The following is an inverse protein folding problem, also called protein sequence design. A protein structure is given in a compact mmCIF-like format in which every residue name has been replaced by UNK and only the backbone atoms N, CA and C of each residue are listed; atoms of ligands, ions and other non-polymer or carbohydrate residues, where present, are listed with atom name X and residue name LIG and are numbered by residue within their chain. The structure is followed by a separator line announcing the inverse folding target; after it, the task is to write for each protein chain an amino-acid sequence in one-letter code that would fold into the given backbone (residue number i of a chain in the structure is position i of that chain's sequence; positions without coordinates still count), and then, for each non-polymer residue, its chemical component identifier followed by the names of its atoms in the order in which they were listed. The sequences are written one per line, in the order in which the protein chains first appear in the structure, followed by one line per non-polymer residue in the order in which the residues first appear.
data_IF_583726452076
#
_entry.id   IF_583726452076
#
_cell.length_a   1.000
_cell.length_b   1.000
_cell.length_c   1.000
_cell.angle_alpha   90.00
_cell.angle_beta   90.00
_cell.angle_gamma   90.00
#
_symmetry.space_group_name_H-M   'P 1'
#
loop_
_entity.id
_entity.type
_entity.pdbx_description
1 polymer ?
#
# COMPACT_ATOMS: atom_id res chain seq x y z
N UNK A 1 18.66 -15.04 37.81
CA UNK A 1 17.09 -15.42 36.34
C UNK A 1 17.66 -13.95 35.89
N UNK A 2 17.97 -13.79 35.01
CA UNK A 2 18.09 -12.37 34.28
C UNK A 2 16.85 -11.95 33.98
N UNK A 3 16.99 -10.75 34.58
CA UNK A 3 15.91 -9.65 33.84
C UNK A 3 15.79 -9.11 32.36
N UNK A 4 15.58 -9.93 31.74
CA UNK A 4 15.52 -9.54 30.44
C UNK A 4 14.21 -8.44 30.24
N UNK A 5 14.78 -6.91 30.56
CA UNK A 5 13.79 -5.85 30.27
C UNK A 5 13.25 -6.15 28.72
N UNK A 6 12.10 -6.19 29.24
CA UNK A 6 11.12 -6.53 27.75
C UNK A 6 11.03 -5.48 27.15
N UNK A 7 11.51 -5.48 26.05
CA UNK A 7 12.14 -4.11 24.91
C UNK A 7 10.64 -4.53 23.95
N UNK A 8 10.38 -2.77 24.62
CA UNK A 8 8.62 -2.45 24.39
C UNK A 8 8.83 -2.46 22.31
N UNK A 9 8.02 -3.52 21.77
CA UNK A 9 7.86 -3.26 20.56
C UNK A 9 7.85 -1.90 19.72
N UNK A 10 8.11 -1.33 18.72
CA UNK A 10 7.81 -0.30 18.55
C UNK A 10 6.53 -0.25 17.61
N UNK A 11 5.60 0.81 17.88
CA UNK A 11 4.41 1.42 17.22
C UNK A 11 3.77 1.15 16.02
N UNK A 12 3.29 0.77 15.28
CA UNK A 12 3.04 0.73 13.66
C UNK A 12 2.48 1.92 13.15
N UNK A 13 3.09 1.78 11.83
CA UNK A 13 3.32 3.60 11.20
C UNK A 13 1.63 4.17 10.72
N UNK A 14 1.88 5.21 11.26
CA UNK A 14 0.44 5.68 10.50
C UNK A 14 0.81 6.64 9.38
N UNK A 15 -0.48 5.93 8.51
CA UNK A 15 0.16 6.83 7.17
C UNK A 15 -1.49 7.42 7.02
N UNK A 16 -1.53 8.32 6.35
CA UNK A 16 -3.14 9.33 5.65
C UNK A 16 -2.67 9.30 4.36
N UNK A 17 -3.42 8.30 3.58
CA UNK A 17 -3.57 8.01 2.22
C UNK A 17 -4.29 9.70 1.94
N UNK A 18 -3.20 10.74 0.79
CA UNK A 18 -3.68 11.31 0.86
C UNK A 18 -2.86 12.54 -1.11
N UNK A 19 -3.52 12.59 -1.50
CA UNK A 19 -3.41 13.25 -3.12
C UNK A 19 -4.39 14.62 -2.88
N UNK A 20 -4.10 15.73 -3.37
CA UNK A 20 -4.73 16.87 -3.75
C UNK A 20 -4.90 17.42 -5.05
N UNK A 21 -6.02 18.17 -5.81
CA UNK A 21 -5.95 18.53 -7.31
C UNK A 21 -4.08 18.81 -8.15
N UNK A 22 -3.54 19.13 -7.18
CA UNK A 22 -1.79 19.70 -7.72
C UNK A 22 -1.11 18.78 -6.89
N UNK A 23 0.10 18.55 -7.75
CA UNK A 23 1.29 18.15 -6.76
C UNK A 23 2.01 19.63 -5.70
N UNK A 24 2.18 20.58 -5.98
CA UNK A 24 2.51 21.72 -5.00
C UNK A 24 1.04 21.54 -3.87
N UNK A 25 0.25 21.10 -4.11
CA UNK A 25 -0.77 21.50 -2.79
C UNK A 25 -1.01 20.16 -2.25
N UNK A 26 -0.60 19.12 -3.01
CA UNK A 26 0.03 17.65 -2.74
C UNK A 26 1.01 18.02 -1.50
N UNK A 27 2.41 18.43 -1.83
CA UNK A 27 3.50 18.85 -1.11
C UNK A 27 2.99 19.47 -0.12
N UNK A 28 1.89 20.51 0.09
CA UNK A 28 1.79 21.36 1.53
C UNK A 28 0.79 20.78 2.33
N UNK A 29 0.55 19.74 2.15
CA UNK A 29 -0.54 18.88 2.84
C UNK A 29 0.28 17.71 3.28
N UNK A 30 0.91 16.89 2.65
CA UNK A 30 2.66 16.39 3.22
C UNK A 30 3.32 16.61 4.32
N UNK A 31 3.68 18.21 4.08
CA UNK A 31 4.71 19.18 4.92
C UNK A 31 3.86 19.47 5.96
N UNK A 32 2.32 19.54 6.08
CA UNK A 32 1.54 19.68 7.19
C UNK A 32 1.31 18.63 8.09
N UNK A 33 0.69 17.25 7.70
CA UNK A 33 0.65 16.23 8.46
C UNK A 33 2.19 15.53 8.82
N UNK A 34 3.26 15.57 8.19
CA UNK A 34 5.14 15.57 8.53
C UNK A 34 4.96 15.72 9.89
N UNK A 35 4.93 17.59 10.06
CA UNK A 35 5.14 18.31 11.36
C UNK A 35 3.90 17.84 12.32
N UNK A 36 2.89 17.73 12.16
CA UNK A 36 1.74 17.09 12.56
C UNK A 36 2.00 15.50 13.04
N UNK A 37 3.19 15.02 13.43
CA UNK A 37 2.96 13.49 13.25
C UNK A 37 2.89 12.34 12.87
N UNK A 38 2.81 12.44 10.87
CA UNK A 38 2.52 11.51 10.25
C UNK A 38 3.90 10.78 10.36
N UNK A 39 4.71 9.68 9.94
CA UNK A 39 5.49 9.19 10.41
C UNK A 39 6.16 8.76 8.41
N UNK A 40 5.00 8.90 7.86
CA UNK A 40 5.51 7.83 6.52
C UNK A 40 4.25 8.46 5.47
N UNK A 41 4.91 8.63 4.16
CA UNK A 41 3.87 9.26 3.27
C UNK A 41 2.89 8.09 2.99
N UNK A 42 1.92 8.29 1.70
CA UNK A 42 1.04 7.74 0.98
C UNK A 42 0.64 8.38 0.01
N UNK A 43 0.23 8.27 -1.32
CA UNK A 43 0.27 9.21 -2.57
C UNK A 43 -0.70 8.60 -2.92
N UNK A 44 -1.68 9.46 -3.39
CA UNK A 44 -3.05 9.37 -3.85
C UNK A 44 -2.87 9.48 -5.24
N UNK A 45 -3.03 8.94 -6.32
CA UNK A 45 -2.55 9.81 -8.03
C UNK A 45 -3.94 10.11 -8.46
N UNK A 46 -4.48 10.93 -9.63
CA UNK A 46 -5.36 11.05 -9.92
C UNK A 46 -5.73 9.93 -10.98
N UNK A 47 -7.18 10.19 -11.58
CA UNK A 47 -7.59 8.45 -12.55
C UNK A 47 -6.64 8.33 -13.94
N UNK A 48 -6.58 9.80 -14.31
CA UNK A 48 -5.67 9.78 -15.75
C UNK A 48 -3.78 9.32 -15.21
N UNK A 49 -3.45 9.71 -14.29
CA UNK A 49 -2.14 9.15 -14.05
C UNK A 49 -2.31 7.49 -13.37
N UNK A 50 -3.25 7.10 -12.97
CA UNK A 50 -3.44 5.88 -12.29
C UNK A 50 -3.63 5.11 -13.90
N UNK A 51 -4.43 5.35 -15.04
CA UNK A 51 -4.41 4.75 -16.38
C UNK A 51 -3.89 5.06 -17.27
N UNK A 52 -2.67 5.77 -17.44
CA UNK A 52 -1.58 6.11 -18.06
C UNK A 52 -1.61 7.26 -19.14
N UNK A 53 -2.79 8.29 -18.96
CA UNK A 53 -3.01 9.11 -19.27
C UNK A 53 -2.44 10.56 -18.94
N UNK A 54 -1.77 11.54 -19.66
CA UNK A 54 -1.12 12.49 -19.71
C UNK A 54 -2.28 13.72 -19.63
N UNK A 55 -2.30 14.76 -18.60
CA UNK A 55 -2.86 15.35 -18.30
C UNK A 55 -3.95 16.26 -19.20
N UNK A 56 -3.27 16.94 -20.50
CA UNK A 56 -4.22 17.25 -21.62
C UNK A 56 -4.55 16.12 -22.59
N UNK A 57 -4.69 14.76 -22.44
CA UNK A 57 -5.19 13.95 -23.09
C UNK A 57 -6.69 13.92 -22.89
N UNK A 58 -7.36 13.69 -24.21
CA UNK A 58 -8.90 14.50 -24.26
C UNK A 58 -9.81 13.35 -23.20
N UNK A 59 -9.36 12.04 -22.96
CA UNK A 59 -9.80 10.99 -22.33
C UNK A 59 -9.63 11.52 -20.47
N UNK A 60 -8.77 12.53 -19.90
CA UNK A 60 -7.92 13.03 -19.19
C UNK A 60 -9.12 14.09 -18.50
N UNK A 61 -9.98 14.67 -19.38
CA UNK A 61 -10.52 15.98 -19.16
C UNK A 61 -11.60 15.52 -17.88
N UNK A 62 -11.79 16.65 -16.84
CA UNK A 62 -12.93 16.54 -15.83
C UNK A 62 -12.26 15.68 -15.19
N UNK A 63 -11.09 14.97 -15.23
CA UNK A 63 -10.71 13.83 -14.03
C UNK A 63 -9.16 14.34 -13.54
N UNK A 64 -8.39 14.92 -13.85
CA UNK A 64 -6.77 15.68 -13.95
C UNK A 64 -7.45 16.17 -12.28
N UNK A 65 -6.58 15.48 -11.67
CA UNK A 65 -6.46 16.26 -9.83
C UNK A 65 -7.70 16.14 -9.02
N UNK A 66 -8.68 15.19 -9.51
CA UNK A 66 -9.77 15.24 -8.68
C UNK A 66 -9.94 14.44 -7.87
N UNK A 67 -9.20 13.25 -7.89
CA UNK A 67 -9.62 12.12 -6.62
C UNK A 67 -7.77 11.84 -6.48
N UNK A 68 -7.16 12.82 -6.17
CA UNK A 68 -5.35 12.65 -6.49
C UNK A 68 -4.51 13.76 -7.03
N UNK A 69 -3.08 13.31 -6.93
CA UNK A 69 -2.16 14.44 -7.52
C UNK A 69 -2.11 13.97 -9.27
N UNK A 70 -2.24 15.01 -9.41
CA UNK A 70 -1.37 14.34 -11.39
C UNK A 70 -0.14 14.45 -11.15
N UNK A 71 0.43 13.55 -12.04
CA UNK A 71 1.63 13.28 -12.34
C UNK A 71 2.17 12.90 -13.58
N UNK A 72 2.48 13.59 -14.23
CA UNK A 72 2.35 13.21 -16.24
C UNK A 72 3.89 12.94 -16.56
N UNK A 73 4.82 13.56 -15.57
CA UNK A 73 6.53 13.45 -15.80
C UNK A 73 6.96 14.38 -14.78
N UNK A 74 8.59 14.23 -14.45
CA UNK A 74 9.44 14.34 -13.76
C UNK A 74 9.31 15.38 -12.57
N UNK A 75 8.91 16.76 -13.80
CA UNK A 75 8.90 17.80 -12.92
C UNK A 75 7.78 17.66 -12.00
N UNK A 76 6.44 17.08 -11.81
CA UNK A 76 5.65 16.89 -11.42
C UNK A 76 5.89 16.14 -10.06
N UNK A 77 6.61 15.14 -9.97
CA UNK A 77 6.82 14.45 -9.30
C UNK A 77 9.03 15.97 -8.19
N UNK A 78 9.20 15.88 -8.60
CA UNK A 78 9.80 17.37 -8.07
C UNK A 78 9.16 18.13 -7.41
N UNK A 79 8.07 18.74 -7.60
CA UNK A 79 7.19 19.48 -7.45
C UNK A 79 6.75 18.95 -6.03
N UNK A 80 5.91 17.89 -6.39
CA UNK A 80 5.24 16.95 -4.84
C UNK A 80 6.25 16.55 -4.10
N UNK A 81 7.47 16.49 -4.12
CA UNK A 81 8.51 16.42 -2.75
C UNK A 81 9.77 17.19 -2.52
N UNK A 82 9.30 18.70 -3.04
CA UNK A 82 9.79 19.53 -2.67
C UNK A 82 10.03 19.90 -1.36
N UNK A 83 11.54 20.05 -1.06
CA UNK A 83 11.48 20.19 0.85
C UNK A 83 11.15 19.19 1.57
N UNK A 84 11.02 17.72 0.92
CA UNK A 84 11.09 16.05 1.43
C UNK A 84 12.02 16.02 1.21
N UNK A 85 12.94 15.08 2.16
CA UNK A 85 14.02 14.39 1.89
C UNK A 85 13.75 12.76 1.78
N UNK A 86 13.62 12.58 0.18
CA UNK A 86 13.47 10.81 -0.33
C UNK A 86 14.35 9.82 0.70
N UNK A 87 15.63 9.95 0.38
CA UNK A 87 16.73 9.30 1.28
C UNK A 87 15.63 8.99 2.74
N UNK A 88 15.26 9.65 3.45
CA UNK A 88 14.60 9.84 5.12
C UNK A 88 13.15 9.04 4.89
N UNK A 89 12.29 8.89 3.84
CA UNK A 89 10.63 8.78 3.92
C UNK A 89 10.73 7.16 3.76
N UNK A 90 9.70 6.59 3.99
CA UNK A 90 8.94 5.53 3.78
C UNK A 90 7.82 6.05 3.24
N UNK A 91 7.86 6.05 1.52
CA UNK A 91 6.64 6.01 0.92
C UNK A 91 5.74 4.75 0.11
N UNK A 92 4.82 5.30 0.28
CA UNK A 92 3.83 4.12 -0.11
C UNK A 92 2.90 4.90 -1.57
N UNK A 93 3.34 4.53 -3.03
CA UNK A 93 2.41 4.90 -3.96
C UNK A 93 1.35 3.88 -4.32
N UNK A 94 0.19 4.33 -3.68
CA UNK A 94 -1.46 3.80 -4.50
C UNK A 94 -1.66 3.61 -5.49
N UNK A 95 -0.51 3.30 -6.52
CA UNK A 95 -0.19 2.78 -8.06
C UNK A 95 -0.36 1.80 -8.64
N UNK A 96 -1.05 0.81 -9.66
CA UNK A 96 -0.76 -0.06 -10.50
C UNK A 96 -0.58 -0.39 -11.59
N UNK A 97 -1.19 0.04 -12.87
CA UNK A 97 -0.90 -0.45 -14.60
C UNK A 97 0.15 0.50 -14.41
N UNK A 98 0.60 1.42 -14.17
CA UNK A 98 1.41 2.55 -14.44
C UNK A 98 2.53 2.69 -12.80
N UNK A 99 1.90 1.93 -12.13
CA UNK A 99 3.46 1.77 -11.32
C UNK A 99 5.16 1.70 -11.49
N UNK A 100 5.16 1.05 -12.53
CA UNK A 100 6.85 0.92 -13.33
C UNK A 100 7.65 2.34 -13.21
N UNK A 101 6.41 3.28 -13.77
CA UNK A 101 6.69 4.78 -14.51
C UNK A 101 6.85 5.38 -13.67
N UNK A 102 6.03 5.62 -12.64
CA UNK A 102 5.78 6.59 -11.09
C UNK A 102 7.00 5.83 -10.24
N UNK A 103 7.29 4.60 -9.95
CA UNK A 103 8.57 4.22 -9.42
C UNK A 103 10.03 5.08 -9.88
N UNK A 104 9.94 4.67 -11.59
CA UNK A 104 10.78 5.34 -12.00
C UNK A 104 11.63 7.03 -11.97
N UNK A 105 10.43 7.88 -12.02
CA UNK A 105 10.32 9.01 -11.85
C UNK A 105 10.62 9.39 -10.35
N UNK A 106 9.79 8.64 -8.93
CA UNK A 106 10.25 8.33 -7.91
C UNK A 106 11.96 8.46 -7.55
N UNK A 107 12.57 7.54 -8.16
CA UNK A 107 13.55 7.38 -8.01
C UNK A 107 14.41 8.78 -8.94
N UNK A 108 14.40 8.76 -10.03
CA UNK A 108 14.95 10.09 -10.42
C UNK A 108 15.16 10.85 -9.59
N UNK A 109 13.65 11.37 -9.18
CA UNK A 109 13.52 12.81 -8.44
C UNK A 109 14.65 12.74 -7.01
N UNK A 110 14.64 11.35 -6.56
CA UNK A 110 15.83 11.01 -5.28
C UNK A 110 17.28 11.31 -5.59
N UNK A 111 17.44 10.34 -6.64
CA UNK A 111 18.92 11.16 -7.55
C UNK A 111 19.00 12.41 -7.15
N UNK A 112 18.50 13.05 -7.75
CA UNK A 112 18.48 14.64 -7.87
C UNK A 112 18.75 15.53 -6.72
N UNK A 113 18.01 14.72 -5.70
CA UNK A 113 18.09 15.22 -4.16
C UNK A 113 19.13 15.14 -3.80
N UNK A 114 20.22 13.96 -4.53
CA UNK A 114 21.35 13.50 -3.68
C UNK A 114 21.25 12.05 -2.91
N UNK A 115 20.09 11.23 -3.41
CA UNK A 115 19.80 9.92 -2.84
C UNK A 115 20.70 8.80 -3.60
N UNK A 116 20.86 8.02 -2.79
CA UNK A 116 21.59 6.68 -3.85
C UNK A 116 20.27 5.59 -3.88
N UNK A 117 20.13 4.65 -4.33
CA UNK A 117 18.91 3.40 -4.36
C UNK A 117 18.85 2.95 -3.35
N UNK A 118 19.98 2.49 -2.48
CA UNK A 118 19.74 1.46 -1.86
C UNK A 118 19.23 2.54 -0.41
N UNK A 119 19.40 3.58 -0.27
CA UNK A 119 18.64 4.39 0.36
C UNK A 119 16.79 4.26 0.61
N UNK A 120 16.24 4.09 -0.46
CA UNK A 120 14.78 4.58 -0.89
C UNK A 120 14.17 3.35 -0.40
N UNK A 121 13.16 3.77 0.78
CA UNK A 121 12.40 2.69 1.49
C UNK A 121 10.92 3.20 0.97
N UNK A 122 10.45 2.15 0.77
CA UNK A 122 8.49 2.62 0.00
C UNK A 122 7.87 1.18 -0.48
N UNK A 123 6.77 1.30 -0.73
CA UNK A 123 6.12 0.73 -1.74
C UNK A 123 4.99 0.69 -2.48
N UNK A 124 4.90 -0.05 -3.56
CA UNK A 124 4.51 0.41 -4.87
C UNK A 124 3.07 -1.03 -4.43
N UNK A 125 1.84 -0.26 -4.19
CA UNK A 125 0.75 -1.12 -4.86
C UNK A 125 1.06 -2.34 -5.75
N UNK A 126 1.12 -2.26 -7.21
CA UNK A 126 1.87 -2.97 -8.00
C UNK A 126 0.80 -4.33 -7.92
N UNK A 127 -0.41 -4.43 -8.26
CA UNK A 127 -1.41 -5.64 -8.01
C UNK A 127 -2.35 -5.08 -8.54
N UNK A 128 -2.17 -5.63 -9.45
CA UNK A 128 -2.97 -6.02 -11.45
C UNK A 128 -3.82 -6.85 -11.37
N UNK A 129 -4.01 -7.58 -10.46
CA UNK A 129 -4.55 -8.92 -10.66
C UNK A 129 -6.07 -8.37 -10.00
N UNK A 130 -6.34 -7.45 -8.83
CA UNK A 130 -7.14 -6.94 -8.30
C UNK A 130 -7.85 -6.08 -9.35
N UNK A 131 -7.41 -5.28 -10.35
CA UNK A 131 -7.60 -4.07 -11.16
C UNK A 131 -8.84 -4.85 -12.00
N UNK A 132 -8.39 -6.17 -12.68
CA UNK A 132 -9.29 -6.93 -13.25
C UNK A 132 -10.86 -7.00 -12.08
N UNK A 133 -10.63 -7.45 -11.55
CA UNK A 133 -11.61 -8.49 -9.87
C UNK A 133 -12.24 -7.40 -9.40
N UNK A 134 -11.88 -5.96 -9.44
CA UNK A 134 -12.64 -5.24 -8.51
C UNK A 134 -12.53 -3.62 -8.46
N UNK A 135 -11.60 -3.44 -9.38
CA UNK A 135 -11.08 -1.48 -9.05
C UNK A 135 -10.89 -1.33 -10.47
N UNK A 136 -10.68 -1.43 -11.83
CA UNK A 136 -10.88 -1.06 -12.83
C UNK A 136 -9.80 -0.53 -13.20
N UNK A 137 -8.57 -0.43 -12.77
CA UNK A 137 -7.54 0.49 -13.53
C UNK A 137 -6.49 0.27 -14.29
N UNK A 138 -6.81 -0.77 -14.89
CA UNK A 138 -5.93 -1.59 -15.81
C UNK A 138 -5.72 -1.24 -17.11
N UNK A 139 -4.56 -1.54 -17.94
CA UNK A 139 -4.02 -0.54 -19.24
C UNK A 139 -3.98 -1.67 -20.05
N UNK A 140 -2.80 -2.55 -20.03
CA UNK A 140 -2.76 -3.73 -20.45
C UNK A 140 -3.60 -4.65 -21.11
N UNK A 141 -3.47 -5.92 -20.95
CA UNK A 141 -3.61 -7.50 -20.81
C UNK A 141 -3.28 -7.81 -19.93
N UNK A 142 -3.99 -9.43 -19.02
CA UNK A 142 -2.85 -9.52 -17.81
C UNK A 142 -1.73 -10.12 -18.07
N UNK A 143 -1.69 -10.95 -19.10
CA UNK A 143 -0.34 -11.45 -18.69
C UNK A 143 1.01 -10.34 -19.53
N UNK A 144 0.83 -9.10 -20.10
CA UNK A 144 2.21 -7.92 -20.34
C UNK A 144 2.27 -7.35 -18.66
N UNK A 145 0.87 -7.28 -18.28
CA UNK A 145 1.07 -6.78 -16.33
C UNK A 145 1.66 -7.21 -15.88
N UNK A 146 1.20 -8.66 -16.09
CA UNK A 146 1.96 -9.89 -15.29
C UNK A 146 3.89 -9.63 -15.04
N UNK A 147 3.93 -9.22 -16.58
CA UNK A 147 5.41 -9.10 -16.91
C UNK A 147 5.99 -7.84 -16.32
N UNK A 148 5.17 -6.68 -16.60
CA UNK A 148 5.64 -5.24 -15.51
C UNK A 148 5.97 -5.78 -14.35
N UNK A 149 4.94 -6.51 -13.66
CA UNK A 149 5.53 -6.41 -12.01
C UNK A 149 6.77 -7.67 -11.85
N UNK A 150 6.93 -8.38 -12.59
CA UNK A 150 8.48 -9.39 -12.64
C UNK A 150 9.47 -8.58 -12.58
N UNK A 151 9.55 -7.93 -13.80
CA UNK A 151 10.76 -6.87 -14.37
C UNK A 151 10.57 -5.92 -12.92
N UNK A 152 9.86 -5.34 -12.33
CA UNK A 152 9.68 -4.69 -11.13
C UNK A 152 10.51 -5.01 -9.96
N UNK A 153 9.76 -6.30 -9.40
CA UNK A 153 10.37 -7.31 -8.63
C UNK A 153 11.89 -7.16 -9.12
N UNK A 154 11.85 -7.58 -9.97
CA UNK A 154 13.84 -8.36 -9.99
C UNK A 154 14.78 -6.78 -10.76
N UNK A 155 13.30 -5.90 -10.79
CA UNK A 155 14.64 -4.62 -10.57
C UNK A 155 15.06 -4.46 -9.37
N UNK A 156 14.09 -4.14 -8.47
CA UNK A 156 13.67 -3.71 -6.92
C UNK A 156 14.71 -3.97 -5.94
N UNK A 157 14.43 -5.73 -6.49
CA UNK A 157 15.33 -6.66 -5.26
C UNK A 157 16.64 -6.42 -4.78
N UNK A 158 17.62 -6.18 -6.68
CA UNK A 158 18.94 -5.88 -6.66
C UNK A 158 19.30 -4.35 -6.24
N UNK A 159 18.45 -3.27 -7.14
CA UNK A 159 18.65 -1.85 -7.11
C UNK A 159 18.17 -1.25 -5.92
N UNK A 160 17.41 -1.58 -5.10
CA UNK A 160 16.38 -0.62 -4.46
C UNK A 160 16.08 -1.39 -3.42
N UNK A 161 16.84 -2.46 -2.84
CA UNK A 161 16.65 -3.38 -2.23
C UNK A 161 15.75 -3.05 -0.75
N UNK A 162 14.89 -2.05 -0.54
CA UNK A 162 14.38 -1.63 1.00
C UNK A 162 12.99 -1.32 -0.03
N UNK A 163 12.91 -1.57 -1.08
CA UNK A 163 11.32 -1.29 -1.35
C UNK A 163 10.81 -2.69 -1.45
N UNK A 164 9.20 -2.36 -1.46
CA UNK A 164 8.27 -3.64 -1.18
C UNK A 164 7.65 -3.25 -2.79
N UNK A 165 8.47 -3.84 -3.89
CA UNK A 165 7.60 -4.06 -5.26
C UNK A 165 6.40 -3.91 -5.27
N UNK A 166 5.80 -4.75 -4.59
CA UNK A 166 4.22 -5.20 -4.57
C UNK A 166 3.52 -5.42 -3.34
N UNK A 167 2.28 -4.55 -3.11
CA UNK A 167 1.36 -4.73 -1.88
C UNK A 167 0.14 -5.33 -2.30
N UNK A 168 0.06 -6.81 -2.26
CA UNK A 168 -0.72 -7.50 -2.78
C UNK A 168 -1.79 -6.91 -1.73
N UNK A 169 -3.26 -6.56 -2.74
CA UNK A 169 -3.89 -5.17 -2.37
C UNK A 169 -5.68 -6.13 -2.13
N UNK A 170 -6.20 -6.82 -0.88
CA UNK A 170 -6.90 -7.56 -0.72
C UNK A 170 -8.57 -6.42 -0.32
N UNK A 171 -7.83 -5.26 -0.32
CA UNK A 171 -8.97 -4.17 0.61
C UNK A 171 -9.87 -4.09 -0.82
N UNK A 172 -9.78 -3.49 -1.65
CA UNK A 172 -10.83 -3.56 -2.90
C UNK A 172 -11.48 -4.62 -3.32
N UNK A 173 -10.98 -6.40 -2.79
CA UNK A 173 -12.13 -7.14 -2.86
C UNK A 173 -13.35 -7.12 -1.47
N UNK A 174 -12.81 -6.51 -0.65
CA UNK A 174 -13.91 -6.42 0.30
C UNK A 174 -14.53 -5.27 0.24
N UNK A 175 -14.27 -4.21 -0.59
CA UNK A 175 -15.29 -3.17 -0.93
C UNK A 175 -15.99 -3.18 -2.16
N UNK A 176 -15.51 -4.12 -3.10
CA UNK A 176 -16.57 -4.78 -3.65
C UNK A 176 -17.60 -5.72 -3.71
N UNK A 177 -17.51 -6.36 -2.21
CA UNK A 177 -18.75 -7.35 -1.58
C UNK A 177 -17.60 -8.82 -1.16
N UNK A 178 -16.41 -8.97 -1.88
CA UNK A 178 -15.75 -10.05 -0.87
C UNK A 178 -16.23 -10.39 0.24
N UNK A 179 -16.42 -11.64 0.77
CA UNK A 179 -16.52 -12.05 2.24
C UNK A 179 -14.85 -12.18 2.47
N UNK A 180 -15.07 -12.17 4.04
CA UNK A 180 -13.62 -12.35 4.89
C UNK A 180 -12.93 -13.48 4.40
N UNK A 181 -12.98 -14.34 3.61
CA UNK A 181 -12.89 -15.94 3.57
C UNK A 181 -12.36 -15.49 1.89
N UNK A 182 -12.83 -14.76 1.09
CA UNK A 182 -12.88 -14.62 -0.11
C UNK A 182 -11.59 -13.90 -0.21
N UNK A 183 -11.41 -12.82 0.93
CA UNK A 183 -10.86 -11.60 0.47
C UNK A 183 -8.99 -12.26 0.59
N UNK A 184 -9.45 -12.87 1.52
CA UNK A 184 -8.19 -13.97 2.28
C UNK A 184 -7.93 -14.86 1.04
N UNK A 185 -8.45 -16.18 0.79
CA UNK A 185 -8.02 -16.56 -0.65
C UNK A 185 -7.66 -16.08 -1.56
N UNK A 186 -8.57 -14.96 -1.77
CA UNK A 186 -7.72 -14.24 -3.13
C UNK A 186 -6.85 -13.46 -3.32
N UNK A 187 -6.32 -12.83 -2.05
CA UNK A 187 -5.03 -11.94 -1.98
C UNK A 187 -3.88 -13.20 -1.87
N UNK A 188 -3.75 -14.54 -1.33
CA UNK A 188 -2.95 -15.35 -0.96
C UNK A 188 -2.77 -16.23 -2.15
N UNK A 189 -3.69 -16.29 -3.08
CA UNK A 189 -3.47 -16.61 -4.49
C UNK A 189 -2.97 -15.76 -5.18
N UNK A 190 -3.22 -14.47 -5.32
CA UNK A 190 -2.45 -13.56 -5.98
C UNK A 190 -1.11 -13.38 -5.68
N UNK A 191 -0.97 -13.18 -4.37
CA UNK A 191 0.49 -13.61 -3.82
C UNK A 191 1.15 -14.72 -4.72
N UNK A 192 0.80 -16.03 -4.57
CA UNK A 192 1.27 -16.83 -5.62
C UNK A 192 1.37 -16.84 -6.80
N UNK A 193 0.41 -16.36 -7.60
CA UNK A 193 0.46 -16.35 -8.91
C UNK A 193 2.03 -15.29 -9.18
N UNK A 194 1.59 -14.58 -8.72
CA UNK A 194 2.94 -13.53 -9.05
C UNK A 194 4.21 -14.13 -8.74
N UNK A 195 4.36 -15.22 -7.41
CA UNK A 195 5.55 -15.38 -6.87
C UNK A 195 5.82 -16.98 -7.98
N UNK A 196 4.83 -17.40 -8.35
CA UNK A 196 5.14 -18.32 -9.18
C UNK A 196 5.84 -18.24 -10.42
N UNK A 197 5.40 -16.96 -11.22
CA UNK A 197 5.66 -16.06 -12.21
C UNK A 197 7.14 -15.85 -12.26
N UNK A 198 7.16 -14.91 -11.18
CA UNK A 198 9.06 -14.69 -10.45
C UNK A 198 9.62 -15.71 -11.01
N UNK A 199 9.23 -17.13 -10.14
CA UNK A 199 10.13 -17.98 -10.40
C UNK A 199 9.96 -18.79 -11.85
N UNK A 200 9.09 -18.70 -12.68
CA UNK A 200 9.43 -19.33 -13.51
C UNK A 200 9.76 -18.70 -14.78
N UNK A 201 10.23 -16.95 -14.79
CA UNK A 201 10.74 -16.17 -15.55
C UNK A 201 12.73 -16.54 -15.26
N UNK A 202 13.07 -17.36 -14.47
CA UNK A 202 14.31 -17.06 -14.30
C UNK A 202 15.00 -15.89 -14.01
N UNK A 203 14.57 -14.91 -13.76
CA UNK A 203 15.00 -13.35 -13.58
C UNK A 203 15.77 -12.97 -12.31
N UNK A 204 15.67 -13.83 -11.14
CA UNK A 204 15.71 -14.08 -9.99
C UNK A 204 16.59 -15.42 -9.81
N UNK A 205 17.73 -15.36 -9.33
CA UNK A 205 18.54 -16.50 -8.59
C UNK A 205 17.94 -17.03 -7.71
N UNK A 206 17.68 -18.79 -7.58
CA UNK A 206 17.32 -19.06 -6.99
C UNK A 206 17.61 -19.22 -5.48
N UNK A 207 18.83 -18.49 -5.27
CA UNK A 207 19.68 -18.33 -3.74
C UNK A 207 18.69 -16.97 -3.48
N UNK A 208 18.54 -16.14 -4.60
CA UNK A 208 17.79 -15.00 -3.95
C UNK A 208 16.18 -14.98 -3.96
N UNK A 209 15.38 -16.29 -4.19
CA UNK A 209 13.97 -16.11 -4.10
C UNK A 209 13.45 -15.89 -2.92
N UNK A 210 14.25 -16.32 -1.87
CA UNK A 210 14.06 -15.59 -0.18
C UNK A 210 13.59 -14.66 0.01
N UNK A 211 14.77 -13.57 -0.93
CA UNK A 211 14.94 -12.10 -0.21
C UNK A 211 13.37 -11.58 -1.28
N UNK A 212 12.45 -11.84 -1.93
CA UNK A 212 11.65 -11.45 -2.75
C UNK A 212 10.45 -12.06 -2.38
N UNK A 213 10.50 -13.34 -1.33
CA UNK A 213 9.36 -13.65 -1.19
C UNK A 213 9.01 -12.74 0.35
N UNK A 214 10.10 -12.36 1.08
CA UNK A 214 10.55 -11.58 2.26
C UNK A 214 10.40 -9.64 1.43
N UNK A 215 9.95 -9.19 0.44
CA UNK A 215 9.02 -7.84 -0.20
C UNK A 215 7.90 -8.13 -0.57
N UNK A 216 7.22 -9.13 -0.83
CA UNK A 216 5.85 -9.32 -0.28
C UNK A 216 5.58 -8.29 0.30
N UNK A 217 4.60 -7.86 0.30
CA UNK A 217 3.62 -6.94 1.41
C UNK A 217 2.46 -7.28 0.91
N UNK A 218 1.63 -7.15 2.19
CA UNK A 218 -0.30 -6.78 1.83
C UNK A 218 -0.84 -5.78 2.36
N UNK A 219 -1.88 -5.71 1.37
CA UNK A 219 -3.02 -4.15 2.35
C UNK A 219 -4.25 -5.06 2.56
N UNK A 220 -4.53 -4.89 3.58
CA UNK A 220 -6.09 -5.61 3.93
C UNK A 220 -7.09 -4.74 4.61
N UNK A 221 -8.27 -4.99 4.16
CA UNK A 221 -9.52 -4.43 4.82
C UNK A 221 -9.68 -4.83 6.11
N UNK A 222 -10.77 -4.22 6.90
CA UNK A 222 -10.55 -4.51 8.27
C UNK A 222 -12.66 -4.12 8.78
N UNK A 223 -13.46 -4.73 8.28
CA UNK A 223 -15.22 -4.46 8.82
C UNK A 223 -15.30 -4.89 10.37
N UNK A 224 -16.57 -4.26 10.39
CA UNK A 224 -17.08 -4.00 12.10
C UNK A 224 -17.07 -5.29 12.57
N UNK A 225 -17.42 -6.55 11.99
CA UNK A 225 -17.39 -7.93 12.38
C UNK A 225 -15.89 -8.43 13.19
N UNK A 226 -16.07 -7.32 14.14
CA UNK A 226 -14.46 -7.71 15.35
C UNK A 226 -13.95 -9.18 15.47
N UNK A 227 -14.82 -10.26 15.66
CA UNK A 227 -14.20 -11.31 15.88
C UNK A 227 -13.79 -12.07 14.53
N UNK A 228 -14.50 -11.90 13.57
CA UNK A 228 -13.96 -12.38 12.51
C UNK A 228 -12.95 -11.81 11.75
N UNK A 229 -12.79 -10.71 12.22
CA UNK A 229 -11.52 -10.19 11.61
C UNK A 229 -10.37 -9.96 11.78
N UNK A 230 -10.51 -10.42 13.77
CA UNK A 230 -8.85 -11.11 14.52
C UNK A 230 -8.89 -12.59 13.38
N UNK A 231 -9.78 -13.19 13.36
CA UNK A 231 -9.56 -14.36 12.71
C UNK A 231 -8.79 -14.46 11.90
N UNK A 232 -9.32 -13.95 10.50
CA UNK A 232 -9.08 -13.57 9.00
C UNK A 232 -7.90 -12.92 9.13
N UNK A 233 -7.27 -12.27 10.14
CA UNK A 233 -5.89 -11.69 10.06
C UNK A 233 -4.54 -12.92 10.96
N UNK A 234 -5.13 -13.79 11.76
CA UNK A 234 -4.16 -14.79 12.34
C UNK A 234 -4.41 -15.76 11.00
N UNK A 235 -5.54 -16.31 10.37
CA UNK A 235 -5.57 -17.23 9.42
C UNK A 235 -4.12 -16.48 8.48
N UNK A 236 -4.81 -15.24 7.48
CA UNK A 236 -3.46 -15.07 6.59
C UNK A 236 -2.00 -15.06 7.31
N UNK A 237 -1.57 -14.85 8.74
CA UNK A 237 -0.53 -14.96 8.81
C UNK A 237 0.11 -17.04 9.34
N UNK A 238 -0.72 -17.01 9.71
CA UNK A 238 -0.50 -18.90 9.48
C UNK A 238 -0.25 -19.30 7.88
N UNK A 239 -1.22 -19.30 7.38
CA UNK A 239 -1.34 -19.35 5.93
C UNK A 239 -0.36 -19.19 5.45
N UNK A 240 0.40 -17.63 5.25
CA UNK A 240 1.17 -17.64 4.54
C UNK A 240 2.77 -17.92 4.49
N UNK A 241 3.10 -18.13 6.31
CA UNK A 241 4.20 -18.74 6.88
C UNK A 241 3.86 -20.35 6.14
N UNK A 242 2.98 -21.36 6.07
CA UNK A 242 2.77 -22.62 5.65
C UNK A 242 2.94 -22.14 4.05
N UNK A 243 2.25 -21.19 3.39
CA UNK A 243 2.74 -21.40 1.86
C UNK A 243 4.08 -21.08 1.43
N UNK A 244 4.85 -20.02 2.29
CA UNK A 244 6.40 -19.62 2.17
C UNK A 244 7.37 -21.03 2.67
N UNK A 245 7.02 -21.88 3.62
CA UNK A 245 7.95 -22.84 3.71
C UNK A 245 7.28 -23.73 3.04
N UNK A 246 6.03 -24.47 2.72
CA UNK A 246 6.06 -25.78 1.85
C UNK A 246 5.98 -25.40 0.50
N UNK A 247 5.71 -24.53 0.03
CA UNK A 247 5.54 -24.19 -1.53
C UNK A 247 6.75 -23.85 -2.20
N UNK A 248 7.03 -22.67 -1.37
CA UNK A 248 8.77 -21.98 -1.50
C UNK A 248 9.75 -22.73 -0.93
N UNK A 249 9.95 -23.82 -0.02
CA UNK A 249 11.12 -23.76 0.87
C UNK A 249 11.84 -22.65 1.37
N UNK A 250 11.19 -21.41 2.05
CA UNK A 250 12.22 -20.44 2.12
C UNK A 250 12.19 -20.22 3.54
N UNK A 251 13.65 -21.02 4.34
CA UNK A 251 13.61 -21.28 5.88
C UNK A 251 13.81 -20.31 6.48
N UNK A 252 14.06 -19.24 6.20
CA UNK A 252 15.03 -17.83 7.02
C UNK A 252 12.82 -17.44 7.71
N UNK A 253 12.36 -17.55 8.75
CA UNK A 253 11.53 -17.16 9.37
C UNK A 253 11.15 -15.53 9.12
N UNK A 254 12.08 -14.89 8.92
CA UNK A 254 12.22 -13.56 8.53
C UNK A 254 11.72 -12.84 7.19
N UNK A 255 11.91 -13.86 6.35
CA UNK A 255 10.97 -13.51 5.24
C UNK A 255 9.99 -14.15 5.01
N UNK A 256 9.65 -15.45 6.05
CA UNK A 256 8.37 -15.77 5.57
C UNK A 256 7.16 -15.02 5.95
N UNK A 257 7.34 -13.73 7.41
CA UNK A 257 6.70 -12.60 7.92
C UNK A 257 5.27 -11.95 6.86
N UNK A 258 4.41 -12.67 7.10
CA UNK A 258 3.54 -11.72 6.69
C UNK A 258 3.08 -10.80 7.56
N UNK A 259 3.79 -9.58 6.34
CA UNK A 259 3.99 -7.74 6.31
C UNK A 259 2.71 -7.26 5.49
N UNK A 260 1.84 -6.50 6.47
CA UNK A 260 0.63 -5.98 5.93
C UNK A 260 0.32 -4.50 6.85
N UNK A 261 -0.50 -3.89 5.78
CA UNK A 261 -0.80 -2.42 6.25
C UNK A 261 -2.14 -2.73 6.20
N UNK A 262 -2.76 -1.90 6.96
CA UNK A 262 -4.68 -2.35 6.59
C UNK A 262 -6.08 -0.69 6.73
N UNK A 263 -6.32 -0.76 5.51
CA UNK A 263 -7.53 0.04 6.02
C UNK A 263 -8.67 -0.50 6.79
N UNK A 264 -9.52 0.44 7.32
CA UNK A 264 -10.80 -0.50 7.65
C UNK A 264 -11.83 0.32 6.98
N UNK A 265 -12.74 -0.53 7.26
CA UNK A 265 -13.84 -0.44 5.89
C UNK A 265 -14.25 1.03 5.52
N UNK A 266 -14.53 1.34 4.54
CA UNK A 266 -15.07 2.58 4.15
C UNK A 266 -16.17 2.40 3.40
N UNK A 267 -16.69 1.10 2.92
CA UNK A 267 -17.90 0.93 2.52
C UNK A 267 -19.21 0.84 3.49
N UNK A 268 -18.85 0.58 4.49
CA UNK A 268 -19.45 -0.05 5.93
C UNK A 268 -19.64 1.62 6.60
N UNK A 269 -19.67 3.22 6.53
CA UNK A 269 -19.17 4.14 6.78
C UNK A 269 -20.85 4.92 6.20
N UNK A 270 -21.35 5.36 6.99
CA UNK A 270 -23.07 6.20 6.88
C UNK A 270 -23.18 7.48 6.70
N UNK A 271 -23.44 7.78 5.48
CA UNK A 271 -23.63 9.33 5.43
C UNK A 271 -24.85 10.22 6.24
N UNK A 272 -25.85 9.33 7.04
CA UNK A 272 -26.45 9.72 8.10
C UNK A 272 -25.57 9.53 9.27
N UNK A 273 -25.68 10.22 10.32
CA UNK A 273 -25.45 10.58 11.46
C UNK A 273 -24.08 10.30 11.53
N UNK A 274 -22.83 10.82 10.67
CA UNK A 274 -21.40 10.25 10.50
C UNK A 274 -20.79 9.98 11.79
N UNK A 275 -20.86 10.88 12.95
CA UNK A 275 -20.26 11.02 13.96
C UNK A 275 -20.35 9.31 14.57
N UNK A 276 -21.30 8.36 14.38
CA UNK A 276 -21.35 7.35 14.15
C UNK A 276 -20.13 6.50 13.67
N UNK A 277 -19.83 6.81 12.64
CA UNK A 277 -18.28 6.51 11.93
C UNK A 277 -16.78 6.08 12.75
N UNK A 278 -17.21 7.37 14.21
CA UNK A 278 -15.96 7.02 14.42
C UNK A 278 -15.58 6.15 15.44
N UNK A 279 -16.64 5.49 15.92
CA UNK A 279 -17.16 4.27 16.72
C UNK A 279 -16.57 2.72 15.92
N UNK A 280 -17.38 2.98 14.54
CA UNK A 280 -16.93 1.64 13.51
C UNK A 280 -15.82 1.64 13.19
N UNK A 281 -15.17 3.21 13.21
CA UNK A 281 -13.48 3.35 12.77
C UNK A 281 -12.82 2.35 13.82
N UNK A 282 -13.13 2.82 15.19
CA UNK A 282 -12.37 2.45 16.54
C UNK A 282 -12.38 0.94 16.41
N UNK A 283 -13.71 0.32 16.57
CA UNK A 283 -13.97 -1.00 16.65
C UNK A 283 -13.49 -1.96 15.41
N UNK A 284 -13.19 -1.44 14.31
CA UNK A 284 -12.38 -2.06 13.02
C UNK A 284 -11.07 -2.17 13.35
N UNK A 285 -10.21 -1.01 13.36
CA UNK A 285 -8.98 -0.87 14.05
C UNK A 285 -8.48 -1.60 15.07
N UNK A 286 -9.06 -1.95 16.10
CA UNK A 286 -9.01 -2.70 17.44
C UNK A 286 -9.01 -4.09 16.69
N UNK A 287 -9.66 -4.39 15.86
CA UNK A 287 -9.89 -6.39 15.33
C UNK A 287 -8.31 -6.72 14.52
N UNK A 288 -7.90 -4.91 14.23
CA UNK A 288 -6.56 -5.78 12.97
C UNK A 288 -5.28 -5.07 14.24
N UNK A 289 -5.43 -4.59 15.53
CA UNK A 289 -3.89 -3.69 16.13
C UNK A 289 -4.18 -4.78 17.67
N UNK A 290 -5.04 -5.25 18.01
CA UNK A 290 -4.88 -6.03 19.11
C UNK A 290 -4.05 -7.36 18.95
N UNK A 291 -4.27 -8.63 17.85
CA UNK A 291 -3.42 -9.22 17.96
C UNK A 291 -2.09 -9.42 17.83
N UNK A 292 -1.30 -9.90 18.94
CA UNK A 292 -0.31 -10.30 19.26
C UNK A 292 0.84 -10.61 17.93
N UNK A 293 -0.02 -11.86 17.25
CA UNK A 293 0.85 -12.75 16.20
C UNK A 293 0.61 -12.19 15.08
N UNK A 294 -0.56 -11.43 15.02
CA UNK A 294 -1.02 -10.69 13.31
C UNK A 294 -0.84 -8.99 13.51
N UNK A 295 -0.13 -8.84 14.08
CA UNK A 295 0.44 -7.42 14.00
C UNK A 295 0.50 -5.91 12.96
N UNK A 296 -0.62 -5.18 12.37
CA UNK A 296 -0.42 -4.12 12.28
C UNK A 296 0.96 -3.01 11.48
N UNK A 297 1.55 -3.32 10.54
CA UNK A 297 2.27 -2.31 10.43
C UNK A 297 2.55 -1.14 10.05
N UNK A 298 1.64 -1.05 9.09
CA UNK A 298 0.91 0.83 9.03
C UNK A 298 -0.80 0.67 9.22
N UNK A 299 -1.03 1.55 9.61
CA UNK A 299 -2.69 1.86 10.24
C UNK A 299 -3.32 3.19 9.12
N UNK A 300 -4.36 2.76 8.46
CA UNK A 300 -4.86 3.66 7.40
C UNK A 300 -6.19 3.55 8.22
N UNK A 301 -6.87 4.95 8.30
CA UNK A 301 -7.87 5.02 8.98
C UNK A 301 -8.99 6.08 7.84
N UNK A 302 -9.87 6.23 7.64
CA UNK A 302 -10.68 6.94 6.59
C UNK A 302 -11.44 8.37 7.92
N UNK A 303 -11.81 9.20 7.42
CA UNK A 303 -12.27 10.19 8.46
C UNK A 303 -13.56 9.50 8.14
N UNK A 304 -14.02 10.01 9.24
CA UNK A 304 -15.35 10.06 9.79
C UNK A 304 -16.60 10.53 9.04
N UNK A 305 -16.28 11.07 8.22
CA UNK A 305 -17.01 11.70 6.96
C UNK A 305 -16.82 11.37 5.73
N UNK A 306 -16.02 10.31 5.61
CA UNK A 306 -15.31 10.34 4.24
C UNK A 306 -16.71 9.08 3.30
N UNK A 307 -17.78 8.76 3.60
CA UNK A 307 -18.88 8.02 2.80
C UNK A 307 -19.09 9.04 1.46
N UNK A 308 -19.22 10.25 1.70
CA UNK A 308 -19.67 11.35 0.45
C UNK A 308 -18.62 11.71 -0.18
N UNK A 309 -17.78 11.80 0.24
CA UNK A 309 -16.74 13.16 0.19
C UNK A 309 -15.71 12.88 0.94
N UNK A 310 -14.05 13.65 0.15
CA UNK A 310 -13.35 13.96 0.45
C UNK A 310 -13.15 14.35 1.91
N UNK A 311 -12.42 13.90 2.88
CA UNK A 311 -11.91 14.54 3.98
C UNK A 311 -10.92 16.41 3.97
N UNK A 312 -11.84 16.86 4.66
CA UNK A 312 -10.81 18.38 5.00
C UNK A 312 -9.68 17.85 5.66
N UNK A 313 -8.92 19.13 5.83
CA UNK A 313 -7.44 18.82 6.91
C UNK A 313 -8.06 18.50 8.19
N UNK A 314 -8.90 18.97 8.92
CA UNK A 314 -9.29 18.68 9.99
C UNK A 314 -9.77 17.70 10.23
N UNK A 315 -10.41 16.71 9.53
CA UNK A 315 -11.19 15.68 9.78
C UNK A 315 -10.32 14.55 9.89
N UNK A 316 -9.53 14.36 8.27
CA UNK A 316 -7.37 13.45 8.77
C UNK A 316 -7.06 13.76 9.93
N UNK A 317 -7.23 14.73 10.83
CA UNK A 317 -5.92 14.78 12.02
C UNK A 317 -7.28 14.05 13.21
N UNK A 318 -8.25 14.06 12.74
CA UNK A 318 -9.32 13.41 13.82
C UNK A 318 -9.24 11.94 13.79
N UNK A 319 -8.76 11.40 12.40
CA UNK A 319 -8.01 9.80 12.26
C UNK A 319 -6.91 9.23 12.92
N UNK A 320 -5.77 10.86 12.79
CA UNK A 320 -4.67 10.29 13.64
C UNK A 320 -4.73 10.18 15.10
N UNK A 321 -6.01 10.80 15.38
CA UNK A 321 -5.89 10.74 17.40
C UNK A 321 -6.77 9.32 17.59
N UNK A 322 -7.61 9.00 16.90
CA UNK A 322 -8.06 7.33 17.10
C UNK A 322 -7.06 6.24 17.46
#
# INVERSE_FOLDING_TARGET
MTDATTQRDKPWMMRTYAGHSTAKKSNELYRTNLSKGQTGLSIAFDLPTQTGYDADHILAQGEVGKVGVPISHLGDMRVLFDQIPLDQMNTSMTINATAAWLLALYIAAAEEQGATRDQLQGTTQNDIIKEYLSRGTYVFPPDPSLRLITDMIAFTYQEVPKWNPMNVCSYHLQEAGATPRQELAFALATAIAVLDRVKSEGQVPDADFARVVGRISFFVNAGINFVTEICKMRAFVDLWDEICLERYGVQDEKYRRFRYGVQVNSLGLTEQQPENNVYRILVEMLAVTLSKKARARAVQLPAWNEALGLPRPWDQQWSLRL
#
